data_IF_367245865397
#
_entry.id   IF_367245865397
#
_cell.length_a   1.000
_cell.length_b   1.000
_cell.length_c   1.000
_cell.angle_alpha   90.00
_cell.angle_beta   90.00
_cell.angle_gamma   90.00
#
_symmetry.space_group_name_H-M   'P 1'
#
loop_
_entity.id
_entity.type
_entity.pdbx_description
1 polymer ?
#
# COMPACT_ATOMS: atom_id res chain seq x y z
N UNK A 1 46.45 -45.28 -62.52
CA UNK A 1 47.56 -44.50 -61.28
C UNK A 1 46.37 -42.84 -61.42
N UNK A 2 46.48 -42.30 -62.18
CA UNK A 2 45.26 -40.99 -61.86
C UNK A 2 44.38 -40.48 -62.06
N UNK A 3 43.04 -41.93 -62.38
CA UNK A 3 41.79 -41.98 -62.08
C UNK A 3 41.64 -42.22 -60.43
N UNK A 4 42.51 -42.86 -59.86
CA UNK A 4 42.57 -43.06 -58.52
C UNK A 4 43.02 -42.08 -57.34
N UNK A 5 44.09 -41.05 -57.84
CA UNK A 5 44.26 -39.96 -57.18
C UNK A 5 43.53 -38.97 -57.22
N UNK A 6 42.21 -38.78 -58.34
CA UNK A 6 41.20 -37.67 -58.70
C UNK A 6 40.21 -38.54 -58.02
N UNK A 7 39.86 -39.38 -57.89
CA UNK A 7 39.04 -39.82 -56.82
C UNK A 7 39.05 -39.44 -55.27
N UNK A 8 40.33 -39.67 -54.79
CA UNK A 8 40.96 -39.34 -53.10
C UNK A 8 40.36 -37.60 -53.40
N UNK A 9 41.25 -36.94 -54.55
CA UNK A 9 41.03 -35.45 -54.10
C UNK A 9 39.73 -35.12 -54.05
N UNK A 10 38.46 -35.50 -54.84
CA UNK A 10 36.99 -35.52 -54.83
C UNK A 10 36.85 -36.15 -53.21
N UNK A 11 37.21 -37.30 -53.07
CA UNK A 11 36.50 -37.29 -52.05
C UNK A 11 36.75 -36.51 -50.57
N UNK A 12 38.10 -36.03 -50.68
CA UNK A 12 38.73 -35.24 -49.77
C UNK A 12 37.84 -33.78 -49.49
N UNK A 13 37.38 -33.06 -50.53
CA UNK A 13 36.78 -32.17 -50.94
C UNK A 13 35.20 -32.25 -50.95
N UNK A 14 34.72 -32.97 -50.93
CA UNK A 14 33.59 -33.80 -50.35
C UNK A 14 33.54 -33.73 -49.04
N UNK A 15 34.40 -34.16 -48.40
CA UNK A 15 34.48 -34.73 -46.27
C UNK A 15 34.79 -33.31 -46.24
N UNK A 16 35.53 -32.36 -46.42
CA UNK A 16 35.57 -30.93 -46.00
C UNK A 16 34.57 -29.90 -46.10
N UNK A 17 33.87 -30.58 -47.25
CA UNK A 17 32.17 -29.39 -47.04
C UNK A 17 31.70 -30.38 -46.31
N UNK A 18 31.39 -31.41 -46.27
CA UNK A 18 30.15 -31.78 -45.31
C UNK A 18 30.84 -31.55 -43.87
N UNK A 19 31.88 -31.30 -43.42
CA UNK A 19 32.63 -30.68 -42.55
C UNK A 19 32.21 -29.67 -42.08
N UNK A 20 32.16 -28.51 -42.86
CA UNK A 20 32.07 -27.43 -42.60
C UNK A 20 30.34 -27.35 -42.29
N UNK A 21 29.47 -27.74 -43.43
CA UNK A 21 28.42 -27.96 -43.13
C UNK A 21 27.48 -28.46 -42.10
N UNK A 22 28.38 -29.27 -41.49
CA UNK A 22 28.16 -29.95 -40.16
C UNK A 22 28.68 -28.60 -38.96
N UNK A 23 29.61 -28.12 -39.06
CA UNK A 23 30.17 -26.92 -38.38
C UNK A 23 28.86 -26.22 -38.28
N UNK A 24 28.10 -25.50 -39.53
CA UNK A 24 27.41 -24.27 -39.70
C UNK A 24 26.09 -25.04 -38.99
N UNK A 25 25.35 -26.51 -38.63
CA UNK A 25 24.01 -27.21 -38.61
C UNK A 25 24.33 -26.51 -36.96
N UNK A 26 25.69 -27.12 -36.41
CA UNK A 26 26.25 -27.03 -34.79
C UNK A 26 26.01 -25.56 -34.48
N UNK A 27 26.45 -24.36 -35.03
CA UNK A 27 26.43 -23.18 -35.16
C UNK A 27 24.86 -22.86 -35.05
N UNK A 28 23.76 -23.05 -35.86
CA UNK A 28 22.46 -22.53 -36.31
C UNK A 28 21.71 -23.23 -35.02
N UNK A 29 22.21 -24.62 -34.68
CA UNK A 29 21.41 -25.03 -33.65
C UNK A 29 21.61 -24.52 -31.92
N UNK A 30 22.96 -23.67 -32.11
CA UNK A 30 23.38 -23.41 -30.67
C UNK A 30 22.80 -21.96 -30.46
N UNK A 31 22.39 -21.34 -31.47
CA UNK A 31 21.79 -20.08 -31.78
C UNK A 31 20.18 -20.27 -31.73
N UNK A 32 19.42 -21.23 -32.41
CA UNK A 32 18.32 -21.26 -32.31
C UNK A 32 18.07 -21.80 -30.69
N UNK A 33 18.81 -22.43 -30.26
CA UNK A 33 18.66 -23.67 -28.68
C UNK A 33 18.88 -21.96 -27.83
N UNK A 34 19.73 -21.00 -28.10
CA UNK A 34 19.69 -19.92 -27.07
C UNK A 34 18.64 -18.49 -27.36
N UNK A 35 18.48 -18.57 -28.77
CA UNK A 35 17.31 -17.42 -28.99
C UNK A 35 15.90 -18.41 -28.12
N UNK A 36 16.15 -19.29 -28.73
CA UNK A 36 14.11 -19.96 -27.70
C UNK A 36 14.21 -19.84 -26.47
N UNK A 37 15.57 -20.21 -25.66
CA UNK A 37 15.29 -20.28 -24.23
C UNK A 37 15.75 -18.73 -24.25
N UNK A 38 15.99 -17.69 -24.58
CA UNK A 38 15.82 -16.24 -24.59
C UNK A 38 14.26 -15.86 -24.56
N UNK A 39 13.57 -16.05 -25.72
CA UNK A 39 11.95 -16.47 -25.38
C UNK A 39 11.08 -16.87 -24.41
N UNK A 40 11.67 -18.08 -24.03
CA UNK A 40 10.76 -18.34 -22.57
C UNK A 40 11.44 -17.84 -21.69
N UNK A 41 12.01 -17.54 -21.52
CA UNK A 41 12.57 -16.53 -20.43
C UNK A 41 11.83 -15.00 -20.31
N UNK A 42 11.69 -14.47 -21.34
CA UNK A 42 10.74 -13.24 -21.57
C UNK A 42 9.40 -13.49 -21.27
N UNK A 43 9.12 -14.84 -21.88
CA UNK A 43 7.32 -15.17 -21.76
C UNK A 43 7.44 -14.96 -20.24
N UNK A 44 7.83 -15.86 -19.72
CA UNK A 44 8.29 -16.22 -17.95
C UNK A 44 7.99 -14.92 -17.65
N UNK A 45 8.72 -14.36 -17.25
CA UNK A 45 8.83 -13.11 -17.25
C UNK A 45 7.71 -11.65 -17.57
N UNK A 46 7.40 -11.68 -18.09
CA UNK A 46 5.68 -10.96 -18.67
C UNK A 46 4.81 -11.59 -17.72
N UNK A 47 4.52 -13.11 -17.98
CA UNK A 47 3.71 -13.43 -17.43
C UNK A 47 3.81 -13.34 -15.86
N UNK A 48 4.93 -13.71 -14.81
CA UNK A 48 4.43 -13.41 -13.89
C UNK A 48 4.76 -12.13 -13.30
N UNK A 49 5.13 -10.83 -14.02
CA UNK A 49 4.45 -9.65 -14.26
C UNK A 49 3.03 -8.85 -14.28
N UNK A 50 2.53 -9.75 -15.40
CA UNK A 50 1.12 -9.66 -15.22
C UNK A 50 0.07 -10.59 -13.88
N UNK A 51 0.28 -11.59 -13.80
CA UNK A 51 0.04 -11.75 -12.11
C UNK A 51 0.24 -10.76 -11.53
N UNK A 52 1.21 -10.85 -11.20
CA UNK A 52 1.62 -9.18 -9.87
C UNK A 52 0.79 -8.33 -10.26
N UNK A 53 0.80 -7.57 -11.42
CA UNK A 53 -0.52 -6.84 -11.56
C UNK A 53 -1.89 -7.06 -11.17
N UNK A 54 -1.96 -8.04 -11.85
CA UNK A 54 -3.74 -8.24 -11.49
C UNK A 54 -4.23 -8.77 -9.78
N UNK A 55 -2.86 -9.58 -8.83
CA UNK A 55 -3.04 -9.58 -7.57
C UNK A 55 -2.73 -7.98 -7.17
N UNK A 56 -2.07 -7.27 -7.00
CA UNK A 56 -1.69 -5.71 -6.44
C UNK A 56 -3.21 -5.33 -6.92
N UNK A 57 -4.11 -5.30 -7.93
CA UNK A 57 -5.57 -4.57 -8.23
C UNK A 57 -6.50 -5.89 -7.05
N UNK A 58 -6.07 -6.67 -6.86
CA UNK A 58 -7.73 -7.54 -6.40
C UNK A 58 -6.88 -6.88 -5.15
N UNK A 59 -5.80 -6.86 -3.94
CA UNK A 59 -5.77 -6.74 -2.94
C UNK A 59 -6.09 -5.42 -2.67
N UNK A 60 -5.39 -4.34 -3.84
CA UNK A 60 -6.46 -2.65 -3.42
C UNK A 60 -8.12 -2.82 -3.46
N UNK A 61 -8.54 -3.40 -4.12
CA UNK A 61 -10.05 -4.00 -4.54
C UNK A 61 -10.82 -4.32 -2.79
N UNK A 62 -9.77 -5.31 -2.35
CA UNK A 62 -10.62 -5.87 -1.11
C UNK A 62 -9.44 -5.09 0.14
N UNK A 63 -8.99 -4.08 -0.09
CA UNK A 63 -8.29 -3.27 1.21
C UNK A 63 -9.77 -2.30 0.92
N UNK A 64 -10.44 -1.67 -0.31
CA UNK A 64 -10.79 -0.48 -0.17
C UNK A 64 -12.64 -1.52 0.08
N UNK A 65 -12.85 -2.38 0.48
CA UNK A 65 -14.22 -3.51 0.83
C UNK A 65 -14.21 -3.49 1.81
N UNK A 66 -12.92 -3.38 2.67
CA UNK A 66 -12.37 -3.77 3.65
C UNK A 66 -12.43 -5.52 3.55
N UNK A 67 -12.22 -6.06 2.68
CA UNK A 67 -12.36 -7.67 2.98
C UNK A 67 -10.95 -8.33 3.26
N UNK A 68 -10.86 -9.63 3.76
CA UNK A 68 -9.10 -10.86 4.22
C UNK A 68 -8.66 -10.31 2.85
N UNK A 69 -7.67 -10.21 2.89
CA UNK A 69 -6.90 -10.12 1.84
C UNK A 69 -5.25 -11.62 1.88
N UNK A 70 -5.61 -11.78 3.38
CA UNK A 70 -4.27 -12.90 3.79
C UNK A 70 -4.15 -14.39 2.70
N UNK A 71 -5.17 -14.83 2.01
CA UNK A 71 -5.02 -15.33 0.75
C UNK A 71 -3.67 -15.08 -0.16
N UNK A 72 -4.30 -13.54 -0.31
CA UNK A 72 -3.49 -12.64 -1.90
C UNK A 72 -1.98 -12.31 -1.49
N UNK A 73 -2.16 -12.14 0.11
CA UNK A 73 -0.75 -11.47 0.73
C UNK A 73 0.39 -12.93 0.70
N UNK A 74 -0.55 -14.43 0.70
CA UNK A 74 0.66 -15.37 0.84
C UNK A 74 1.34 -16.07 -0.72
N UNK A 75 0.41 -15.33 -1.54
CA UNK A 75 0.86 -15.40 -2.67
C UNK A 75 1.81 -15.08 -3.21
N UNK A 76 1.88 -13.61 -2.74
CA UNK A 76 2.83 -12.34 -2.57
C UNK A 76 3.75 -12.34 -2.22
N UNK A 77 3.90 -13.25 -0.91
CA UNK A 77 5.11 -13.89 -0.27
C UNK A 77 6.23 -14.70 -0.82
N UNK A 78 5.08 -15.23 -0.97
CA UNK A 78 6.14 -16.79 -2.39
C UNK A 78 6.81 -16.03 -3.38
N UNK A 79 6.37 -15.03 -4.02
CA UNK A 79 6.44 -14.55 -5.07
C UNK A 79 7.76 -13.55 -4.89
N UNK A 80 7.63 -12.64 -3.86
CA UNK A 80 8.50 -11.46 -2.77
C UNK A 80 9.67 -11.96 -2.40
N UNK A 81 9.08 -12.86 -1.24
CA UNK A 81 10.09 -13.11 -0.18
C UNK A 81 8.98 -12.46 1.05
N UNK A 82 9.30 -13.22 2.22
CA UNK A 82 8.09 -12.70 3.19
C UNK A 82 8.99 -12.04 3.82
N UNK A 83 9.85 -12.07 4.27
CA UNK A 83 10.96 -10.37 4.59
C UNK A 83 10.76 -9.29 3.64
N UNK A 84 9.95 -8.86 2.49
CA UNK A 84 9.59 -8.04 2.32
C UNK A 84 9.23 -6.85 3.29
N UNK A 85 9.24 -5.75 3.30
CA UNK A 85 8.86 -4.69 3.91
C UNK A 85 7.26 -4.46 3.35
N UNK A 86 6.91 -4.55 1.94
CA UNK A 86 5.52 -4.39 2.01
C UNK A 86 4.52 -5.58 1.99
N UNK A 87 4.85 -6.66 2.09
CA UNK A 87 4.56 -7.69 2.39
C UNK A 87 4.20 -8.34 3.82
N UNK A 88 5.29 -7.50 4.84
CA UNK A 88 5.00 -7.45 6.28
C UNK A 88 3.68 -6.05 6.44
N UNK A 89 3.93 -5.25 5.72
CA UNK A 89 2.67 -4.23 5.82
C UNK A 89 1.07 -4.88 5.59
N UNK A 90 1.42 -5.10 4.46
CA UNK A 90 0.46 -6.70 4.25
C UNK A 90 -0.09 -7.24 5.09
N UNK A 91 0.61 -8.21 5.55
CA UNK A 91 0.15 -9.14 6.37
C UNK A 91 -0.82 -7.92 7.99
N UNK A 92 -0.17 -7.06 8.38
CA UNK A 92 -0.92 -6.71 9.51
C UNK A 92 -2.25 -6.32 9.21
N UNK A 93 -2.79 -6.32 7.99
CA UNK A 93 -4.15 -6.44 7.53
C UNK A 93 -4.79 -7.38 6.87
N UNK A 94 -3.94 -8.98 7.02
CA UNK A 94 -4.22 -9.65 5.89
C UNK A 94 -5.77 -10.11 6.61
N UNK A 95 -6.10 -10.20 7.90
CA UNK A 95 -7.40 -10.58 8.40
C UNK A 95 -8.63 -9.28 7.74
N UNK A 96 -8.22 -8.55 7.51
CA UNK A 96 -9.20 -6.94 7.04
C UNK A 96 -9.07 -6.13 7.56
N UNK A 97 -8.88 -4.83 6.44
CA UNK A 97 -8.93 -3.36 6.93
C UNK A 97 -9.97 -3.09 7.53
N UNK A 98 -9.83 -1.88 8.30
CA UNK A 98 -11.11 -1.49 8.18
C UNK A 98 -11.43 -0.28 7.60
N UNK A 99 -12.44 -0.65 6.66
CA UNK A 99 -13.34 0.56 5.94
C UNK A 99 -12.80 2.18 6.41
N UNK A 100 -13.00 3.25 5.26
CA UNK A 100 -12.40 4.41 5.64
C UNK A 100 -14.15 4.51 6.21
N UNK A 101 -15.51 4.04 5.71
CA UNK A 101 -16.78 4.62 6.40
C UNK A 101 -16.96 4.04 7.93
N UNK A 102 -16.11 2.48 8.48
CA UNK A 102 -16.10 2.61 9.40
C UNK A 102 -15.21 3.20 10.52
N UNK A 103 -13.66 3.89 9.71
CA UNK A 103 -13.24 4.45 10.41
C UNK A 103 -13.56 6.09 10.61
N UNK A 104 -14.74 6.57 10.21
CA UNK A 104 -15.57 7.55 10.48
C UNK A 104 -16.32 7.18 11.16
N UNK A 105 -16.79 6.11 11.38
CA UNK A 105 -17.96 6.06 12.18
C UNK A 105 -17.41 5.93 13.79
N UNK A 106 -16.10 4.92 13.85
CA UNK A 106 -16.20 4.91 14.92
C UNK A 106 -15.24 6.08 15.44
N UNK A 107 -14.64 7.28 14.70
CA UNK A 107 -13.92 8.51 15.32
C UNK A 107 -15.33 9.06 15.89
N UNK A 108 -16.60 9.39 15.10
CA UNK A 108 -17.76 10.19 15.37
C UNK A 108 -18.10 9.65 16.78
N UNK A 109 -18.56 8.19 16.96
CA UNK A 109 -18.97 7.75 18.11
C UNK A 109 -17.92 7.84 19.03
N UNK A 110 -16.88 8.32 18.80
CA UNK A 110 -15.93 8.48 20.01
C UNK A 110 -15.54 10.22 20.56
N UNK A 111 -16.30 10.99 19.36
CA UNK A 111 -15.86 11.98 19.56
C UNK A 111 -16.50 12.71 20.98
N UNK A 112 -17.60 12.54 21.15
CA UNK A 112 -18.43 13.40 22.30
C UNK A 112 -17.85 12.73 23.59
N UNK A 113 -16.86 11.84 23.53
CA UNK A 113 -15.94 11.09 24.91
C UNK A 113 -14.37 11.83 24.87
N UNK A 114 -14.34 12.45 23.27
CA UNK A 114 -13.11 12.49 23.28
C UNK A 114 -12.92 14.03 24.05
N UNK A 115 -14.02 14.79 23.27
CA UNK A 115 -14.61 16.01 23.49
C UNK A 115 -14.92 16.45 25.21
N UNK A 116 -15.23 15.47 25.72
CA UNK A 116 -15.46 15.58 27.21
C UNK A 116 -14.19 15.65 28.38
N UNK A 117 -13.09 14.78 27.47
CA UNK A 117 -11.70 14.77 27.90
C UNK A 117 -10.94 15.65 27.67
N UNK A 118 -11.05 16.55 26.47
CA UNK A 118 -10.59 17.52 26.27
C UNK A 118 -10.79 18.94 27.07
N UNK A 119 -12.02 18.47 27.43
CA UNK A 119 -12.75 19.87 28.13
C UNK A 119 -11.19 19.94 29.52
N UNK A 120 -10.78 21.17 30.06
CA UNK A 120 -10.38 21.62 31.23
C UNK A 120 -11.45 21.25 32.36
N UNK A 121 -10.48 20.02 33.24
CA UNK A 121 -10.89 19.78 34.22
C UNK A 121 -11.37 21.20 35.76
N UNK A 122 -12.10 20.96 35.32
CA UNK A 122 -12.81 21.99 36.12
C UNK A 122 -12.17 22.75 37.54
N UNK A 123 -11.04 23.77 37.14
CA UNK A 123 -9.98 24.04 38.30
C UNK A 123 -11.36 24.42 39.40
N UNK A 124 -10.72 23.83 40.49
CA UNK A 124 -11.63 24.64 41.75
C UNK A 124 -11.53 26.06 42.11
N UNK A 125 -12.15 26.79 41.11
CA UNK A 125 -12.36 28.27 40.87
C UNK A 125 -13.95 28.60 41.68
N UNK A 126 -14.26 29.86 41.87
CA UNK A 126 -15.55 30.09 42.77
C UNK A 126 -16.24 30.51 41.77
N UNK A 127 -17.73 29.62 41.76
CA UNK A 127 -18.55 29.28 41.05
C UNK A 127 -18.94 30.46 39.80
N UNK A 128 -18.75 31.49 40.48
CA UNK A 128 -19.13 32.74 39.27
C UNK A 128 -18.56 32.70 37.70
N UNK A 129 -16.81 32.59 38.15
CA UNK A 129 -15.82 31.84 37.02
C UNK A 129 -16.39 31.00 36.24
N UNK A 130 -16.82 30.16 36.36
CA UNK A 130 -17.89 28.83 35.92
C UNK A 130 -18.97 29.36 34.84
N UNK A 131 -19.29 30.47 35.04
CA UNK A 131 -21.08 30.72 34.34
C UNK A 131 -20.13 31.58 33.21
N UNK A 132 -19.41 32.40 33.83
CA UNK A 132 -18.51 33.00 33.02
C UNK A 132 -17.96 32.75 31.12
N UNK A 133 -16.95 30.88 31.99
CA UNK A 133 -16.77 30.18 30.95
C UNK A 133 -17.85 29.67 29.94
N UNK A 134 -18.97 29.08 30.89
CA UNK A 134 -19.86 27.89 29.86
C UNK A 134 -21.16 28.94 29.10
N UNK A 135 -21.14 30.77 29.54
CA UNK A 135 -21.40 31.36 28.32
C UNK A 135 -20.62 31.51 27.69
N UNK A 136 -19.31 31.94 27.31
CA UNK A 136 -18.25 31.97 26.11
C UNK A 136 -18.86 30.78 25.64
N UNK A 137 -18.91 29.35 26.24
CA UNK A 137 -18.79 28.31 25.34
C UNK A 137 -19.93 27.98 24.75
N UNK A 138 -21.05 29.01 25.01
CA UNK A 138 -22.67 28.75 24.31
C UNK A 138 -22.61 29.51 23.58
N UNK A 139 -21.75 31.22 23.36
CA UNK A 139 -22.37 31.83 22.30
C UNK A 139 -21.13 32.07 21.31
N UNK A 140 -20.29 30.96 21.41
CA UNK A 140 -19.67 30.92 20.00
C UNK A 140 -21.08 30.62 18.93
N UNK A 141 -21.99 31.23 18.80
CA UNK A 141 -22.85 31.48 17.78
C UNK A 141 -21.37 31.47 16.01
N UNK A 142 -21.49 30.40 16.12
CA UNK A 142 -20.75 30.12 14.47
C UNK A 142 -22.26 30.38 13.42
N UNK A 143 -21.48 31.96 13.04
CA UNK A 143 -21.57 32.56 11.79
C UNK A 143 -21.38 30.81 10.51
N UNK A 144 -22.66 30.97 9.90
CA UNK A 144 -22.20 29.71 9.15
C UNK A 144 -21.31 29.45 7.54
N UNK A 145 -20.99 30.93 7.21
CA UNK A 145 -20.07 32.02 5.99
C UNK A 145 -18.86 31.69 6.54
N UNK A 146 -18.46 31.55 7.75
CA UNK A 146 -16.78 31.66 7.95
C UNK A 146 -15.78 30.10 7.89
N UNK A 147 -15.39 30.11 6.72
CA UNK A 147 -14.31 28.71 7.00
C UNK A 147 -13.43 28.72 8.39
N UNK A 148 -13.85 27.69 9.00
CA UNK A 148 -13.04 27.96 10.63
C UNK A 148 -11.79 27.77 10.49
N UNK A 149 -11.12 29.11 10.30
CA UNK A 149 -9.82 29.40 10.83
C UNK A 149 -9.13 28.27 12.00
N UNK A 150 -8.51 27.28 12.01
CA UNK A 150 -8.05 26.75 12.91
C UNK A 150 -7.58 27.49 13.74
N UNK A 151 -8.06 27.45 15.32
CA UNK A 151 -7.20 28.34 16.50
C UNK A 151 -6.37 26.66 16.98
N UNK A 152 -4.50 26.58 16.53
CA UNK A 152 -4.25 25.92 17.07
C UNK A 152 -4.32 25.37 18.48
N UNK A 153 -4.80 24.17 18.54
CA UNK A 153 -4.84 23.80 20.04
C UNK A 153 -6.74 23.11 20.05
N UNK A 154 -7.18 24.10 19.33
CA UNK A 154 -8.90 23.33 19.39
C UNK A 154 -9.38 22.35 19.54
N UNK A 155 -9.40 21.25 20.35
CA UNK A 155 -9.58 19.56 19.60
C UNK A 155 -10.63 19.14 19.19
N UNK A 156 -12.11 19.50 19.40
CA UNK A 156 -13.28 19.75 18.81
C UNK A 156 -12.63 20.45 16.82
N UNK A 157 -12.28 20.91 16.81
CA UNK A 157 -11.43 21.92 15.46
C UNK A 157 -10.62 20.04 14.83
N UNK A 158 -9.84 19.77 15.40
CA UNK A 158 -8.78 19.00 14.98
C UNK A 158 -9.36 17.41 14.42
N UNK A 159 -10.64 17.74 15.59
CA UNK A 159 -11.88 15.95 15.21
C UNK A 159 -12.34 15.99 13.95
N UNK A 160 -12.79 17.50 13.97
CA UNK A 160 -13.38 17.79 12.21
C UNK A 160 -12.39 17.83 11.23
N UNK A 161 -11.18 18.29 11.15
CA UNK A 161 -10.66 18.08 10.13
C UNK A 161 -10.35 16.86 10.04
N UNK A 162 -9.70 15.86 10.72
CA UNK A 162 -9.69 14.27 10.72
C UNK A 162 -10.73 13.86 10.20
N UNK A 163 -11.89 14.12 10.52
CA UNK A 163 -13.29 13.19 10.01
C UNK A 163 -13.25 14.08 8.62
N UNK A 164 -12.81 15.13 8.06
CA UNK A 164 -12.95 15.59 6.63
C UNK A 164 -12.35 15.28 5.60
N UNK A 165 -10.50 15.46 6.47
CA UNK A 165 -9.68 13.98 5.95
C UNK A 165 -10.07 12.81 5.30
N UNK A 166 -10.54 11.96 6.53
CA UNK A 166 -10.85 10.52 6.00
C UNK A 166 -12.26 10.64 4.76
N UNK A 167 -13.35 12.07 5.04
CA UNK A 167 -14.07 12.10 4.41
C UNK A 167 -13.51 12.05 2.98
N UNK A 168 -12.64 12.62 2.40
CA UNK A 168 -11.63 13.14 1.16
C UNK A 168 -10.82 11.97 1.24
N UNK A 169 -10.79 10.68 1.80
CA UNK A 169 -9.77 9.60 1.83
C UNK A 169 -8.18 9.95 2.13
N UNK A 170 -8.04 11.24 2.50
CA UNK A 170 -6.86 11.09 3.20
C UNK A 170 -6.23 10.67 4.39
N UNK A 171 -6.29 9.42 4.15
CA UNK A 171 -5.40 8.83 5.46
C UNK A 171 -4.50 8.93 6.50
N UNK A 172 -3.43 9.76 5.62
CA UNK A 172 -2.21 10.11 5.63
C UNK A 172 -2.54 11.21 6.42
N UNK A 173 -2.98 12.44 6.07
CA UNK A 173 -3.10 14.04 6.84
C UNK A 173 -3.88 13.58 7.56
N UNK A 174 -5.14 12.43 7.83
CA UNK A 174 -6.31 12.43 8.69
C UNK A 174 -5.42 11.69 10.51
N UNK A 175 -4.24 11.33 10.28
CA UNK A 175 -3.25 10.78 10.95
C UNK A 175 -2.40 11.52 11.50
N UNK A 176 -1.66 12.32 10.76
CA UNK A 176 -0.99 13.00 10.98
C UNK A 176 -1.92 14.32 11.91
N UNK A 177 -3.13 14.75 11.88
CA UNK A 177 -3.88 15.84 12.62
C UNK A 177 -4.08 14.58 14.11
N UNK A 178 -4.22 13.74 14.09
CA UNK A 178 -4.47 12.78 15.41
C UNK A 178 -3.52 12.99 16.35
N UNK A 179 -1.79 12.70 15.53
CA UNK A 179 -0.55 12.83 16.07
C UNK A 179 -0.49 13.76 17.12
N UNK A 180 -0.87 15.40 16.71
CA UNK A 180 -0.44 16.34 17.29
C UNK A 180 -2.00 17.02 18.30
N UNK A 181 -2.64 15.63 18.60
CA UNK A 181 -4.03 15.78 19.47
C UNK A 181 -2.93 15.88 20.77
N UNK A 182 -3.42 16.11 21.83
CA UNK A 182 -3.29 16.48 23.18
C UNK A 182 -3.46 15.12 23.84
N UNK A 183 -2.14 15.19 24.53
CA UNK A 183 -1.75 13.21 24.95
C UNK A 183 -2.98 12.57 25.56
N UNK A 184 -4.21 13.21 26.43
CA UNK A 184 -5.04 12.19 27.01
C UNK A 184 -6.04 12.01 25.79
N UNK A 185 -6.36 12.68 25.34
CA UNK A 185 -7.37 12.37 23.48
C UNK A 185 -6.62 11.63 22.92
N UNK A 186 -5.37 11.44 22.99
CA UNK A 186 -4.58 10.73 21.58
C UNK A 186 -4.47 9.23 22.22
N UNK A 187 -4.15 9.26 23.25
CA UNK A 187 -4.23 8.06 24.72
C UNK A 187 -5.13 6.92 24.23
N UNK A 188 -6.61 7.61 24.01
CA UNK A 188 -8.11 6.93 23.44
C UNK A 188 -8.16 6.88 21.98
N UNK A 189 -7.51 7.73 21.58
CA UNK A 189 -7.61 7.24 19.99
C UNK A 189 -6.78 6.60 19.46
N UNK A 190 -5.49 6.14 20.13
CA UNK A 190 -4.64 4.86 19.82
C UNK A 190 -4.86 3.62 18.98
N UNK A 191 -6.03 2.74 19.56
CA UNK A 191 -6.63 1.79 18.69
C UNK A 191 -6.74 2.49 16.89
N UNK A 192 -7.73 3.53 16.83
CA UNK A 192 -7.87 4.18 16.03
C UNK A 192 -6.66 4.27 14.55
N UNK A 193 -5.66 5.09 15.50
CA UNK A 193 -4.88 5.56 14.89
C UNK A 193 -3.84 4.42 14.29
N UNK A 194 -3.57 3.72 14.91
CA UNK A 194 -3.18 2.37 15.05
C UNK A 194 -3.53 1.91 13.30
N UNK A 195 -5.04 1.20 13.41
CA UNK A 195 -5.75 0.75 12.26
C UNK A 195 -5.25 1.54 11.47
N UNK A 196 -5.19 2.85 11.60
CA UNK A 196 -5.19 3.76 9.94
C UNK A 196 -3.85 3.81 9.56
N UNK A 197 -2.78 3.78 10.25
CA UNK A 197 -1.88 3.58 10.45
C UNK A 197 -1.18 2.28 9.71
N UNK A 198 -2.04 1.43 9.93
CA UNK A 198 -1.53 -0.19 9.40
C UNK A 198 -2.44 -0.02 7.86
N UNK A 199 -3.69 0.78 7.80
CA UNK A 199 -4.20 0.94 6.43
C UNK A 199 -3.39 1.77 5.50
N UNK A 200 -2.83 3.18 5.76
CA UNK A 200 -1.70 3.91 5.02
C UNK A 200 -0.23 2.82 4.57
N UNK A 201 0.05 1.91 5.26
CA UNK A 201 1.24 1.41 5.74
C UNK A 201 0.88 0.36 3.91
N UNK A 202 -0.31 -0.60 4.20
CA UNK A 202 -0.72 -1.50 3.36
C UNK A 202 -1.42 -0.91 1.57
N UNK A 203 -1.76 0.17 1.90
CA UNK A 203 -1.95 1.01 0.70
C UNK A 203 -0.60 1.82 -0.20
N UNK A 204 0.14 1.98 0.68
CA UNK A 204 1.64 1.83 0.00
C UNK A 204 2.83 1.39 -0.71
N UNK A 205 2.70 -0.15 0.03
CA UNK A 205 2.80 -1.22 0.06
C UNK A 205 2.52 -2.05 -1.99
#
# INVERSE_FOLDING_TARGET
LATLDQAVTTAGAQAQTLQNAHAQLDSRLTQFTAETKSQLDSLQAQGTQARTLVLVAAIRRALDNGQPIGGAVNILSQSLGSDNANVTALQAVAEGAPTLRQLRQRLNAQKPALLAKAAPTASTGPSYERIGQSLRSMVQLRRADQPAAAVPGDVASQLDTMDRRLAQGDLSGAVAVGEVLPQAVRGQMEPLLRDMRALVAARQA
#
